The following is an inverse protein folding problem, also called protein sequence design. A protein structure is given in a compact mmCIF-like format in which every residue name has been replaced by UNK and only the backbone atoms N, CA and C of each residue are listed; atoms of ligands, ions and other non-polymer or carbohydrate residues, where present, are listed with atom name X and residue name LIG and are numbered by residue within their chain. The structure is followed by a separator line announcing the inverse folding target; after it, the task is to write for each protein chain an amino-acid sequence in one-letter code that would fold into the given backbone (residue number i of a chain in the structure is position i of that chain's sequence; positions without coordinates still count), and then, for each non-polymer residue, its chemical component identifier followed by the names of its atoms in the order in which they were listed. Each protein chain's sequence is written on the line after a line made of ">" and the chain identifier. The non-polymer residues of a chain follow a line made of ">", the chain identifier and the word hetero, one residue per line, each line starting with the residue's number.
data_IF_202101647762
#
_entry.id   IF_202101647762
#
_cell.length_a   1.000
_cell.length_b   1.000
_cell.length_c   1.000
_cell.angle_alpha   90.00
_cell.angle_beta   90.00
_cell.angle_gamma   90.00
#
_symmetry.space_group_name_H-M   'P 1'
#
loop_
_entity.id
_entity.type
_entity.pdbx_description
1 polymer ?
#
# COMPACT_ATOMS: atom_id res chain seq x y z
N UNK A 1 -25.84 11.62 10.20
CA UNK A 1 -25.43 10.09 9.45
C UNK A 1 -23.52 10.43 9.38
N UNK A 2 -22.98 8.94 9.98
CA UNK A 2 -21.56 8.98 9.70
C UNK A 2 -21.10 8.13 8.56
N UNK A 3 -20.82 8.42 7.66
CA UNK A 3 -20.29 8.37 6.41
C UNK A 3 -18.74 6.64 6.79
N UNK A 4 -18.89 5.62 7.52
CA UNK A 4 -18.22 4.75 8.08
C UNK A 4 -17.10 4.49 6.60
N UNK A 5 -16.73 5.08 6.20
CA UNK A 5 -15.85 4.28 4.43
C UNK A 5 -14.27 3.93 5.75
N UNK A 6 -14.77 2.81 6.46
CA UNK A 6 -13.36 2.02 7.02
C UNK A 6 -12.96 1.74 6.18
N UNK A 7 -11.53 1.92 5.80
CA UNK A 7 -10.26 1.53 5.00
C UNK A 7 -10.05 0.80 5.95
N UNK A 8 -10.74 -0.45 6.47
CA UNK A 8 -10.18 -1.69 7.08
C UNK A 8 -9.42 -2.65 6.70
N UNK A 9 -8.58 -2.94 7.34
CA UNK A 9 -7.45 -3.65 6.84
C UNK A 9 -8.20 -5.40 7.09
N UNK A 10 -8.45 -6.16 5.69
CA UNK A 10 -9.12 -7.16 6.58
C UNK A 10 -8.50 -8.07 6.81
N UNK A 11 -7.06 -8.45 6.77
CA UNK A 11 -5.79 -8.73 7.68
C UNK A 11 -4.98 -7.89 8.48
N UNK A 12 -5.41 -8.44 9.32
CA UNK A 12 -5.01 -7.17 11.03
C UNK A 12 -3.87 -7.66 10.85
N UNK A 13 -2.81 -8.60 10.75
CA UNK A 13 -1.48 -8.92 10.58
C UNK A 13 -0.76 -8.07 9.99
N UNK A 14 -1.70 -7.96 8.40
CA UNK A 14 -0.64 -6.81 7.64
C UNK A 14 -0.83 -5.66 8.12
N UNK A 15 -1.53 -5.47 8.90
CA UNK A 15 -1.41 -3.82 9.00
C UNK A 15 -0.24 -3.14 9.37
N UNK A 16 0.64 -3.71 9.79
CA UNK A 16 2.15 -3.39 10.21
C UNK A 16 3.05 -3.52 8.55
N UNK A 17 2.79 -4.23 8.14
CA UNK A 17 3.34 -4.24 6.50
C UNK A 17 2.87 -3.73 5.93
N UNK A 18 1.65 -3.51 5.47
CA UNK A 18 0.76 -2.29 4.84
C UNK A 18 1.64 -0.66 5.54
N UNK A 19 1.47 -0.42 6.75
CA UNK A 19 2.11 0.56 7.08
C UNK A 19 3.73 1.33 6.94
N UNK A 20 4.56 0.25 6.58
CA UNK A 20 5.79 0.34 6.10
C UNK A 20 5.70 0.66 4.98
N UNK A 21 5.05 -0.58 4.23
CA UNK A 21 5.18 -0.42 2.52
C UNK A 21 4.41 1.26 1.92
N UNK A 22 3.42 1.75 2.64
CA UNK A 22 3.11 3.12 2.61
C UNK A 22 4.37 4.27 2.83
N UNK A 23 5.29 4.43 3.90
CA UNK A 23 6.05 5.05 4.38
C UNK A 23 7.14 5.04 3.65
N UNK A 24 7.74 3.74 2.69
CA UNK A 24 8.75 3.59 1.73
C UNK A 24 8.05 4.35 0.49
N UNK A 25 6.76 3.57 0.17
CA UNK A 25 6.20 4.40 -1.26
C UNK A 25 6.31 5.94 -0.96
N UNK A 26 6.01 6.63 0.04
CA UNK A 26 5.89 7.92 0.07
C UNK A 26 7.18 8.25 -0.44
N UNK A 27 8.36 7.40 0.77
CA UNK A 27 9.90 8.26 0.64
C UNK A 27 10.47 7.94 -0.72
N UNK A 28 9.72 6.88 -1.45
CA UNK A 28 10.18 6.80 -2.87
C UNK A 28 9.89 7.98 -3.70
N UNK A 29 8.61 8.45 -3.27
CA UNK A 29 8.17 9.75 -4.37
C UNK A 29 8.05 10.85 -4.00
N UNK A 30 9.26 10.88 -2.87
CA UNK A 30 9.83 12.16 -1.84
C UNK A 30 8.67 12.81 -1.43
N UNK A 31 7.80 12.40 -0.99
CA UNK A 31 6.62 12.54 -0.45
C UNK A 31 6.49 12.54 0.89
N UNK A 32 6.63 13.49 1.82
CA UNK A 32 6.64 13.77 3.05
C UNK A 32 5.26 12.94 3.39
N UNK A 33 5.32 11.97 4.23
CA UNK A 33 4.39 11.57 5.13
C UNK A 33 4.36 11.38 6.72
N UNK A 34 3.71 12.12 7.45
CA UNK A 34 3.95 11.78 8.99
C UNK A 34 3.06 10.90 9.49
N UNK A 35 3.76 9.83 10.76
CA UNK A 35 2.87 9.17 11.42
C UNK A 35 1.75 9.81 12.13
N UNK A 36 1.66 11.11 12.42
CA UNK A 36 0.46 11.54 12.45
C UNK A 36 -0.64 12.22 11.54
N UNK A 37 -0.82 13.31 11.43
CA UNK A 37 -2.02 14.23 10.72
C UNK A 37 -1.15 14.42 9.59
N UNK A 38 -1.96 14.06 8.52
CA UNK A 38 -1.20 14.37 7.55
C UNK A 38 -2.60 14.81 6.05
N UNK A 39 -3.11 16.13 6.74
CA UNK A 39 -4.36 16.54 6.37
C UNK A 39 -3.98 17.59 5.29
N UNK A 40 -2.60 18.10 5.42
CA UNK A 40 -2.46 19.19 4.65
C UNK A 40 -1.56 18.42 3.24
N UNK A 41 -1.63 17.00 3.41
CA UNK A 41 -0.88 15.74 2.15
C UNK A 41 -2.44 16.64 0.62
N UNK A 42 -1.74 16.91 -0.03
CA UNK A 42 -2.36 16.71 -1.46
C UNK A 42 -3.21 15.94 -1.87
N UNK A 43 -4.54 15.93 -2.07
CA UNK A 43 -5.43 14.27 -2.32
C UNK A 43 -4.55 13.75 -3.90
N UNK A 44 -3.75 14.15 -4.56
CA UNK A 44 -2.98 13.71 -5.81
C UNK A 44 -2.01 12.63 -4.86
N UNK A 45 -1.25 13.47 -4.01
CA UNK A 45 -0.34 12.39 -3.81
C UNK A 45 -0.65 11.40 -2.70
N UNK A 46 -1.63 11.81 -2.02
CA UNK A 46 -2.41 10.54 -1.20
C UNK A 46 -2.57 9.29 -2.02
N UNK A 47 -3.44 9.80 -3.53
CA UNK A 47 -3.85 8.92 -4.05
C UNK A 47 -2.61 8.17 -5.05
N UNK A 48 -1.67 9.08 -5.23
CA UNK A 48 0.18 8.53 -5.81
C UNK A 48 0.60 7.35 -4.85
N UNK A 49 0.64 7.60 -3.36
CA UNK A 49 1.08 6.73 -2.54
C UNK A 49 0.42 5.57 -2.77
N UNK A 50 -1.04 5.44 -2.63
CA UNK A 50 -2.39 4.61 -2.34
C UNK A 50 -1.76 3.68 -3.78
N UNK A 51 -1.79 3.96 -5.05
CA UNK A 51 -1.78 3.59 -6.49
C UNK A 51 -0.61 2.71 -6.85
N UNK A 52 0.36 3.67 -6.00
CA UNK A 52 1.98 2.75 -6.32
C UNK A 52 2.22 1.41 -5.21
N UNK A 53 1.15 1.53 -3.78
CA UNK A 53 1.14 0.16 -3.35
C UNK A 53 0.08 -0.82 -3.69
N UNK A 54 -0.47 -0.07 -4.70
CA UNK A 54 -1.52 -1.31 -4.69
C UNK A 54 -0.43 -2.01 -6.41
N UNK A 55 0.51 -1.53 -7.09
CA UNK A 55 1.16 -1.83 -8.01
C UNK A 55 2.23 -2.62 -7.56
N UNK A 56 2.93 -2.45 -6.83
CA UNK A 56 3.85 -3.08 -6.09
C UNK A 56 3.22 -4.31 -5.26
N UNK A 57 2.04 -4.19 -4.64
CA UNK A 57 1.56 -5.81 -4.48
C UNK A 57 1.31 -6.61 -5.22
N UNK A 58 0.86 -6.04 -6.36
CA UNK A 58 0.39 -7.06 -7.52
C UNK A 58 1.51 -6.99 -8.35
N UNK A 59 2.48 -6.87 -8.79
CA UNK A 59 4.02 -7.24 -8.91
C UNK A 59 4.98 -8.37 -8.23
N UNK A 60 4.35 -8.15 -6.93
CA UNK A 60 5.14 -9.42 -5.94
C UNK A 60 4.11 -10.34 -5.96
N UNK A 61 3.03 -9.98 -6.15
CA UNK A 61 2.04 -11.32 -6.64
C UNK A 61 2.11 -12.06 -7.58
N UNK A 62 2.19 -11.51 -8.82
CA UNK A 62 2.77 -11.72 -10.57
C UNK A 62 3.90 -12.47 -10.36
N UNK A 63 4.88 -11.76 -9.20
CA UNK A 63 6.10 -12.66 -9.30
C UNK A 63 5.80 -14.10 -8.49
N UNK A 64 5.62 -14.00 -7.57
CA UNK A 64 5.28 -15.31 -6.30
C UNK A 64 4.53 -16.56 -7.61
N UNK A 65 3.64 -15.46 -8.26
CA UNK A 65 2.64 -16.78 -9.03
C UNK A 65 3.56 -17.33 -10.42
N UNK A 66 4.02 -16.34 -11.06
CA UNK A 66 5.08 -16.74 -12.28
C UNK A 66 5.78 -17.96 -11.69
N UNK A 67 6.68 -17.74 -10.23
CA UNK A 67 7.92 -18.68 -10.09
C UNK A 67 6.95 -19.39 -9.67
N UNK A 68 5.91 -20.02 -9.87
CA UNK A 68 5.47 -20.98 -8.65
C UNK A 68 4.88 -22.03 -10.12
N UNK A 69 5.02 -21.62 -11.83
CA UNK A 69 4.55 -22.62 -12.53
C UNK A 69 6.24 -23.87 -12.90
N UNK A 70 7.12 -23.95 -12.41
CA UNK A 70 8.18 -24.28 -12.60
C UNK A 70 8.23 -26.13 -11.95
N UNK A 71 6.89 -26.07 -11.21
CA UNK A 71 7.44 -28.19 -10.32
C UNK A 71 6.03 -28.67 -10.15
N UNK A 72 5.61 -28.97 -11.05
CA UNK A 72 4.67 -29.93 -11.35
C UNK A 72 4.90 -31.13 -11.93
N UNK A 73 6.02 -32.45 -12.21
CA UNK A 73 5.82 -33.23 -12.96
C UNK A 73 4.38 -34.20 -12.78
#
# INVERSE_FOLDING_TARGET
>A
MANNNSNKINVPEARQAMYNMKHEVANELGIQLNQGYNGNLSSKDAGQIGGNMVKKMIEAQERQMSGSNGTRF
#
